data_IF_522743800363
#
_entry.id   IF_522743800363
#
_cell.length_a   1.000
_cell.length_b   1.000
_cell.length_c   1.000
_cell.angle_alpha   90.00
_cell.angle_beta   90.00
_cell.angle_gamma   90.00
#
_symmetry.space_group_name_H-M   'P 1'
#
loop_
_entity.id
_entity.type
_entity.pdbx_description
1 polymer ?
#
# COMPACT_ATOMS: atom_id res chain seq x y z
N UNK A 1 10.32 8.46 -7.86
CA UNK A 1 11.95 8.83 -7.10
C UNK A 1 12.78 9.06 -8.34
N UNK A 2 13.59 9.80 -8.12
CA UNK A 2 14.83 10.24 -9.28
C UNK A 2 15.98 9.88 -8.52
N UNK A 3 16.53 9.29 -9.32
CA UNK A 3 18.03 8.06 -8.80
C UNK A 3 19.18 9.37 -8.87
N UNK A 4 19.83 9.51 -7.60
CA UNK A 4 20.71 10.60 -7.28
C UNK A 4 22.08 9.97 -7.56
N UNK A 5 22.18 8.93 -6.80
CA UNK A 5 23.23 8.29 -7.51
C UNK A 5 23.02 7.12 -7.76
N UNK A 6 23.99 5.79 -7.67
CA UNK A 6 23.59 4.52 -7.55
C UNK A 6 22.91 3.82 -6.66
N UNK A 7 21.61 3.16 -6.98
CA UNK A 7 20.66 2.80 -5.86
C UNK A 7 20.91 3.82 -4.47
N UNK A 8 20.30 4.80 -4.73
CA UNK A 8 20.06 6.15 -3.98
C UNK A 8 19.15 6.96 -4.35
N UNK A 9 18.22 7.47 -4.16
CA UNK A 9 17.16 7.62 -4.82
C UNK A 9 16.16 8.88 -3.86
N UNK A 10 15.88 10.44 -4.40
CA UNK A 10 14.72 11.11 -3.71
C UNK A 10 14.11 10.44 -2.97
N UNK A 11 13.45 10.65 -1.67
CA UNK A 11 12.42 10.39 -0.67
C UNK A 11 11.62 10.98 -1.70
N UNK A 12 10.12 10.08 -0.97
CA UNK A 12 8.83 10.60 -1.87
C UNK A 12 8.40 11.86 -1.81
N UNK A 13 8.25 12.54 -3.14
CA UNK A 13 7.52 13.87 -3.37
C UNK A 13 6.48 13.85 -2.85
N UNK A 14 6.09 14.63 -1.69
CA UNK A 14 5.01 15.11 -1.19
C UNK A 14 4.54 16.83 -0.72
N UNK A 15 3.57 16.86 -0.99
CA UNK A 15 3.11 18.37 -0.41
C UNK A 15 3.65 18.63 1.04
N UNK A 16 4.39 20.23 1.09
CA UNK A 16 4.86 20.49 2.38
C UNK A 16 3.71 20.16 3.31
N UNK A 17 2.72 20.60 2.79
CA UNK A 17 1.17 20.65 4.06
C UNK A 17 0.68 19.46 4.33
N UNK A 18 1.28 18.29 3.66
CA UNK A 18 0.86 17.16 3.84
C UNK A 18 1.61 16.27 4.56
N UNK A 19 0.81 15.23 5.34
CA UNK A 19 1.11 13.90 6.43
C UNK A 19 1.32 12.98 5.65
N UNK A 20 2.70 12.25 5.84
CA UNK A 20 2.82 10.56 5.53
C UNK A 20 2.42 10.18 6.89
N UNK A 21 1.56 9.58 7.07
CA UNK A 21 1.00 8.28 8.22
C UNK A 21 2.19 7.81 8.83
N UNK A 22 2.91 7.05 9.45
CA UNK A 22 3.72 5.78 9.71
C UNK A 22 2.99 4.76 8.91
N UNK A 23 4.44 3.66 8.19
CA UNK A 23 3.91 2.92 7.34
C UNK A 23 5.03 2.04 7.33
N UNK A 24 4.82 0.83 6.88
CA UNK A 24 5.77 -0.12 6.28
C UNK A 24 6.28 -0.18 4.56
N UNK A 25 6.95 0.29 4.58
CA UNK A 25 7.74 0.28 3.40
C UNK A 25 7.23 -1.12 2.16
N UNK A 26 6.51 -0.77 1.48
CA UNK A 26 6.51 -1.89 0.20
C UNK A 26 5.99 -3.07 1.23
N UNK A 27 5.17 -3.05 1.78
CA UNK A 27 4.27 -4.27 2.42
C UNK A 27 2.90 -4.81 1.67
N UNK A 28 2.45 -3.92 0.48
CA UNK A 28 1.65 -4.00 -0.21
C UNK A 28 2.60 -4.99 -1.89
N UNK A 29 3.55 -4.92 -1.28
CA UNK A 29 4.40 -5.45 -2.72
C UNK A 29 4.78 -7.15 -2.36
N UNK A 30 5.11 -8.08 -3.09
CA UNK A 30 5.75 -9.38 -3.71
C UNK A 30 7.26 -9.42 -2.82
N UNK A 31 7.91 -8.32 -3.16
CA UNK A 31 8.79 -8.18 -2.64
C UNK A 31 9.29 -6.59 -1.87
N UNK A 32 9.75 -6.57 -0.67
CA UNK A 32 10.21 -5.83 0.10
C UNK A 32 11.93 -5.44 0.63
N UNK A 33 12.28 -4.23 0.85
CA UNK A 33 13.94 -4.34 1.42
C UNK A 33 13.61 -4.49 3.29
N UNK A 34 14.54 -5.27 3.66
CA UNK A 34 15.08 -6.02 4.58
C UNK A 34 15.46 -4.83 5.62
N UNK A 35 16.12 -3.37 4.87
CA UNK A 35 16.44 -2.43 5.36
C UNK A 35 16.21 -1.00 4.24
N UNK A 36 15.67 -0.01 5.31
CA UNK A 36 15.52 1.09 5.01
C UNK A 36 16.61 2.66 5.36
N UNK A 37 17.52 2.67 4.49
CA UNK A 37 18.43 4.12 4.96
C UNK A 37 17.84 5.31 4.16
N UNK A 38 18.19 6.00 5.61
CA UNK A 38 17.85 7.26 5.21
C UNK A 38 19.00 8.46 5.47
N UNK A 39 19.19 9.09 4.55
CA UNK A 39 20.39 10.76 4.80
C UNK A 39 19.77 11.40 4.39
N UNK A 40 20.19 12.73 5.28
CA UNK A 40 19.93 13.76 5.34
C UNK A 40 20.69 15.08 4.93
N UNK A 41 20.40 15.10 3.34
CA UNK A 41 21.41 15.92 2.66
C UNK A 41 21.06 17.37 2.98
N UNK A 42 20.11 17.63 3.09
CA UNK A 42 19.37 19.15 3.58
C UNK A 42 18.98 19.33 4.64
N UNK A 43 19.00 19.68 5.58
CA UNK A 43 18.18 19.60 7.11
C UNK A 43 17.50 20.89 6.86
N UNK A 44 16.18 20.60 7.45
CA UNK A 44 15.18 21.47 7.01
C UNK A 44 15.76 23.00 8.28
N UNK A 45 15.51 24.06 8.22
CA UNK A 45 15.25 24.93 8.76
C UNK A 45 14.48 25.23 10.16
N UNK A 46 13.06 24.00 9.77
CA UNK A 46 12.26 24.20 11.12
C UNK A 46 11.62 23.01 10.46
N UNK A 47 11.12 21.98 11.72
CA UNK A 47 10.14 21.00 11.81
C UNK A 47 11.05 19.84 10.74
N UNK A 48 10.50 19.12 10.12
CA UNK A 48 11.04 17.87 9.23
C UNK A 48 11.42 16.89 9.25
N UNK A 49 10.58 16.16 11.07
CA UNK A 49 11.24 15.13 11.63
C UNK A 49 10.73 13.91 10.52
N UNK A 50 11.25 12.97 10.51
CA UNK A 50 10.89 11.23 10.19
C UNK A 50 10.56 10.45 11.16
N UNK A 51 9.60 10.40 11.72
CA UNK A 51 8.92 9.82 12.81
C UNK A 51 9.05 7.98 12.56
N UNK A 52 9.45 7.08 13.69
CA UNK A 52 9.84 5.94 13.34
C UNK A 52 9.03 5.45 14.43
N UNK A 53 8.50 3.93 14.16
CA UNK A 53 7.74 3.70 15.41
C UNK A 53 8.19 1.88 15.12
N UNK A 54 8.07 1.64 16.76
CA UNK A 54 8.52 0.22 17.16
C UNK A 54 7.41 -0.60 16.61
N UNK A 55 7.13 -1.75 15.68
CA UNK A 55 6.75 -2.27 14.83
C UNK A 55 6.14 -3.59 16.13
N UNK A 56 6.95 -4.34 17.22
CA UNK A 56 5.98 -4.80 18.30
C UNK A 56 5.28 -4.04 19.15
N UNK A 57 5.15 -3.06 19.41
CA UNK A 57 4.81 -1.77 19.90
C UNK A 57 3.32 -1.70 19.45
N UNK A 58 3.56 -1.66 18.02
CA UNK A 58 2.13 -1.09 17.13
C UNK A 58 1.39 -2.87 16.89
N UNK A 59 2.28 -3.53 17.15
CA UNK A 59 1.59 -5.05 16.70
C UNK A 59 0.85 -5.43 18.52
N UNK A 60 1.54 -5.28 19.38
CA UNK A 60 0.68 -5.35 20.81
C UNK A 60 -0.47 -4.14 21.12
N UNK A 61 -0.75 -3.55 20.40
CA UNK A 61 -1.98 -2.26 20.36
C UNK A 61 -2.83 -2.99 19.75
N UNK A 62 -3.08 -3.66 18.76
CA UNK A 62 -3.96 -4.20 18.04
C UNK A 62 -4.50 -5.19 18.39
N UNK A 63 -5.78 -5.36 18.50
CA UNK A 63 -6.69 -6.41 19.34
C UNK A 63 -6.18 -7.68 18.51
N UNK A 64 -6.06 -8.51 19.59
CA UNK A 64 -5.87 -10.44 19.04
C UNK A 64 -6.53 -11.02 18.51
N UNK A 65 -7.60 -10.71 18.06
CA UNK A 65 -9.16 -11.14 17.28
C UNK A 65 -8.84 -10.16 15.57
N UNK A 66 -8.63 -9.18 15.82
CA UNK A 66 -7.92 -8.52 14.69
C UNK A 66 -6.76 -8.96 14.20
N UNK A 67 -5.52 -9.37 14.90
CA UNK A 67 -4.62 -9.91 13.98
C UNK A 67 -3.89 -11.30 14.02
N UNK A 68 -5.47 -11.84 14.90
CA UNK A 68 -5.99 -13.49 13.79
C UNK A 68 -6.31 -13.68 12.98
N UNK A 69 -7.40 -12.79 12.19
CA UNK A 69 -8.13 -12.22 11.28
C UNK A 69 -7.08 -12.35 10.16
N UNK A 70 -6.56 -11.06 10.16
CA UNK A 70 -5.60 -10.78 9.69
C UNK A 70 -4.36 -11.97 9.22
N UNK A 71 -3.99 -12.12 9.84
CA UNK A 71 -3.36 -13.39 9.90
C UNK A 71 -3.77 -14.74 9.03
N UNK A 72 -4.67 -14.99 9.24
CA UNK A 72 -5.58 -16.15 8.47
C UNK A 72 -5.84 -16.03 7.08
N UNK A 73 -6.18 -14.58 6.44
CA UNK A 73 -6.68 -14.52 5.01
C UNK A 73 -6.39 -13.56 4.40
N UNK A 74 -5.01 -12.83 5.15
CA UNK A 74 -4.06 -11.94 4.45
C UNK A 74 -4.52 -10.37 3.95
N UNK A 75 -4.24 -9.96 3.23
CA UNK A 75 -5.14 -8.28 2.15
C UNK A 75 -5.37 -8.76 1.18
N UNK A 76 -5.82 -8.41 0.65
CA UNK A 76 -6.23 -8.77 -1.45
C UNK A 76 -6.00 -6.97 -1.28
N UNK A 77 -5.01 -6.69 -1.92
CA UNK A 77 -4.71 -4.86 -2.71
C UNK A 77 -5.74 -5.17 -3.97
N UNK A 78 -6.12 -4.23 -4.53
CA UNK A 78 -7.00 -3.97 -5.71
C UNK A 78 -6.66 -2.48 -6.12
N UNK A 79 -6.44 -2.63 -7.47
CA UNK A 79 -5.91 -1.14 -8.22
C UNK A 79 -6.21 -1.15 -9.77
N UNK A 80 -6.79 -0.02 -9.86
CA UNK A 80 -7.32 0.43 -10.80
C UNK A 80 -6.61 1.32 -11.98
N UNK A 81 -5.61 1.26 -12.72
CA UNK A 81 -4.65 1.56 -13.78
C UNK A 81 -5.59 2.35 -15.04
N UNK A 82 -5.37 3.59 -15.31
CA UNK A 82 -5.93 4.57 -15.87
C UNK A 82 -5.90 5.92 -15.99
N UNK A 83 -5.92 6.77 -17.03
CA UNK A 83 -5.31 8.23 -17.63
C UNK A 83 -6.04 8.53 -16.42
N UNK A 84 -7.54 8.27 -16.15
CA UNK A 84 -8.34 9.43 -15.34
C UNK A 84 -8.33 8.99 -14.05
N UNK A 85 -7.90 8.04 -13.65
CA UNK A 85 -8.24 7.05 -12.34
C UNK A 85 -6.75 7.62 -11.24
N UNK A 86 -5.86 7.49 -11.65
CA UNK A 86 -4.53 7.20 -10.67
C UNK A 86 -3.48 7.58 -11.40
N UNK A 87 -2.68 6.43 -11.28
CA UNK A 87 -1.63 6.31 -12.29
C UNK A 87 -2.24 5.38 -13.25
N UNK A 88 -1.30 6.11 -14.59
CA UNK A 88 -1.17 4.57 -15.84
C UNK A 88 -0.22 3.11 -15.58
N UNK A 89 -1.09 2.38 -15.76
CA UNK A 89 -0.68 0.87 -16.08
C UNK A 89 1.01 1.14 -16.27
N UNK A 90 1.50 1.54 -17.47
CA UNK A 90 2.94 2.09 -17.89
C UNK A 90 3.96 3.02 -16.48
N UNK A 91 3.24 4.34 -15.67
CA UNK A 91 3.85 4.63 -14.42
C UNK A 91 3.95 3.47 -13.44
N UNK A 92 2.65 2.77 -13.45
CA UNK A 92 2.70 1.61 -11.99
C UNK A 92 3.64 0.32 -12.18
N UNK A 93 3.88 -0.08 -13.61
CA UNK A 93 4.77 -0.65 -13.74
C UNK A 93 6.41 -0.81 -13.89
N UNK A 94 6.54 1.01 -14.76
CA UNK A 94 7.73 1.62 -15.66
C UNK A 94 7.87 0.64 -16.59
N UNK A 95 6.96 0.69 -17.61
CA UNK A 95 7.11 -0.53 -18.83
C UNK A 95 5.91 -0.08 -19.94
N UNK A 96 6.37 -0.07 -20.62
CA UNK A 96 5.26 0.30 -22.22
C UNK A 96 4.66 -0.74 -22.56
N UNK A 97 5.30 -2.47 -22.04
CA UNK A 97 5.07 -3.36 -22.89
C UNK A 97 3.92 -4.32 -21.93
N UNK A 98 3.22 -4.59 -22.56
CA UNK A 98 2.23 -5.81 -21.53
C UNK A 98 2.52 -6.93 -20.90
N UNK A 99 3.41 -7.52 -22.27
CA UNK A 99 4.15 -8.58 -22.40
C UNK A 99 4.65 -8.68 -20.72
N UNK A 100 5.70 -7.80 -20.22
CA UNK A 100 6.64 -7.56 -19.02
C UNK A 100 5.51 -7.82 -18.15
N UNK A 101 4.04 -6.46 -17.98
CA UNK A 101 3.12 -6.51 -17.20
C UNK A 101 2.79 -7.61 -16.28
N UNK A 102 2.14 -8.84 -17.55
CA UNK A 102 2.03 -10.25 -17.59
C UNK A 102 2.57 -11.03 -16.73
N UNK A 103 3.70 -10.65 -17.35
CA UNK A 103 4.98 -11.74 -16.81
C UNK A 103 5.43 -11.20 -15.34
N UNK A 104 5.33 -9.98 -14.35
CA UNK A 104 5.46 -9.59 -13.59
C UNK A 104 4.29 -9.93 -12.73
N UNK A 105 3.09 -9.69 -13.48
CA UNK A 105 1.74 -10.68 -12.70
C UNK A 105 2.28 -12.19 -12.07
N UNK A 106 2.60 -12.63 -13.13
CA UNK A 106 1.94 -14.55 -13.10
C UNK A 106 3.16 -14.88 -12.40
N UNK A 107 4.78 -13.84 -11.97
CA UNK A 107 5.24 -14.00 -11.44
C UNK A 107 5.40 -13.42 -9.94
N UNK A 108 4.59 -13.07 -9.62
CA UNK A 108 3.71 -12.39 -8.35
C UNK A 108 2.97 -12.49 -8.08
N UNK A 109 2.31 -13.39 -8.76
CA UNK A 109 0.79 -14.25 -8.27
C UNK A 109 -0.24 -13.28 -8.13
N UNK A 110 -0.10 -12.29 -8.87
CA UNK A 110 -1.13 -11.33 -9.21
C UNK A 110 -2.44 -11.42 -10.68
N UNK A 111 -3.89 -11.35 -9.55
CA UNK A 111 -4.31 -11.51 -10.58
C UNK A 111 -4.77 -10.26 -11.55
N UNK A 112 -4.70 -9.85 -12.93
CA UNK A 112 -5.13 -8.84 -13.53
C UNK A 112 -5.52 -9.26 -14.80
N UNK A 113 -6.34 -8.00 -14.82
CA UNK A 113 -7.85 -8.11 -16.03
C UNK A 113 -7.39 -6.55 -17.17
N UNK A 114 -7.04 -7.06 -18.23
CA UNK A 114 -6.76 -5.81 -19.18
C UNK A 114 -8.73 -5.30 -19.59
N UNK A 115 -9.43 -4.59 -19.73
CA UNK A 115 -10.65 -3.75 -19.25
C UNK A 115 -10.37 -3.29 -21.05
N UNK A 116 -9.54 -2.27 -21.46
CA UNK A 116 -8.86 -1.87 -22.70
C UNK A 116 -7.54 -1.77 -23.02
N UNK A 117 -7.01 -1.02 -23.73
CA UNK A 117 -5.74 -0.42 -24.30
C UNK A 117 -5.10 0.31 -23.23
N UNK A 118 -5.81 1.38 -22.46
CA UNK A 118 -4.96 2.13 -21.36
C UNK A 118 -5.27 1.55 -20.07
N UNK A 119 -6.23 0.74 -19.70
CA UNK A 119 -7.00 0.45 -18.33
C UNK A 119 -6.45 -0.98 -17.50
N UNK A 120 -6.25 -1.15 -16.77
CA UNK A 120 -6.00 -2.25 -16.33
C UNK A 120 -6.20 -2.12 -14.80
N UNK A 121 -7.14 -3.32 -14.48
CA UNK A 121 -7.31 -4.30 -13.23
C UNK A 121 -6.45 -4.61 -12.57
N UNK A 122 -5.94 -4.33 -11.68
CA UNK A 122 -4.81 -5.57 -10.66
C UNK A 122 -5.40 -5.68 -9.39
N UNK A 123 -4.98 -7.22 -8.89
CA UNK A 123 -6.01 -7.70 -7.59
C UNK A 123 -4.72 -8.78 -7.33
N UNK A 124 -3.76 -8.43 -6.08
CA UNK A 124 -3.00 -9.50 -5.34
C UNK A 124 -3.14 -9.90 -3.59
N UNK A 125 -3.31 -11.21 -3.65
CA UNK A 125 -3.59 -11.38 -1.71
C UNK A 125 -1.92 -11.08 -1.13
N UNK A 126 -1.72 -10.27 -0.27
CA UNK A 126 -0.52 -10.66 0.48
C UNK A 126 -0.55 -11.11 2.00
N UNK A 127 0.68 -11.22 2.54
CA UNK A 127 0.39 -11.44 3.76
C UNK A 127 0.13 -9.94 4.75
N UNK A 128 -0.66 -10.21 6.07
CA UNK A 128 -0.91 -9.22 6.55
C UNK A 128 0.07 -8.86 7.92
N UNK A 129 0.58 -9.79 8.31
CA UNK A 129 2.14 -10.44 9.13
C UNK A 129 3.25 -10.91 8.82
N UNK A 130 4.28 -10.48 9.16
CA UNK A 130 5.68 -11.33 8.59
C UNK A 130 6.03 -11.85 9.68
N UNK A 131 7.33 -12.55 10.19
CA UNK A 131 8.23 -13.01 10.91
C UNK A 131 9.55 -12.26 10.62
N UNK A 132 9.73 -11.50 11.67
CA UNK A 132 10.91 -10.96 11.68
C UNK A 132 11.74 -11.27 11.87
N UNK A 133 13.08 -11.44 10.64
CA UNK A 133 14.12 -12.44 10.22
C UNK A 133 15.40 -12.50 11.81
N UNK A 134 15.17 -11.67 12.66
CA UNK A 134 15.99 -11.55 13.98
C UNK A 134 15.18 -11.97 14.80
N UNK A 135 14.38 -11.49 15.26
CA UNK A 135 13.85 -11.86 16.21
C UNK A 135 12.89 -12.84 16.56
N UNK A 136 12.11 -13.43 15.09
CA UNK A 136 11.18 -14.54 15.16
C UNK A 136 10.11 -14.01 15.15
N UNK A 137 9.84 -12.88 15.77
CA UNK A 137 8.33 -12.40 15.92
C UNK A 137 7.80 -12.36 15.08
N UNK A 138 6.29 -12.60 14.89
CA UNK A 138 4.99 -11.89 14.28
C UNK A 138 4.67 -11.02 14.57
N UNK A 139 5.21 -10.27 13.05
CA UNK A 139 4.26 -8.19 13.66
C UNK A 139 3.64 -7.86 12.61
N UNK A 140 2.77 -7.24 12.73
CA UNK A 140 2.00 -6.63 11.76
C UNK A 140 2.80 -5.89 10.70
N UNK A 141 2.70 -6.16 9.39
CA UNK A 141 3.52 -5.82 8.56
C UNK A 141 2.06 -5.61 6.79
N UNK A 142 1.46 -4.57 7.06
CA UNK A 142 0.33 -4.21 5.58
C UNK A 142 -0.20 -2.78 5.57
N UNK A 143 -0.55 -2.96 4.80
CA UNK A 143 -1.25 -1.11 4.01
C UNK A 143 -2.97 -1.20 4.11
N UNK A 144 -3.03 -2.35 4.53
CA UNK A 144 -4.68 -2.05 4.36
C UNK A 144 -5.71 -0.90 4.32
N UNK A 145 -5.59 -0.31 5.97
CA UNK A 145 -5.67 0.60 5.97
C UNK A 145 -5.93 2.12 5.35
N UNK A 146 -4.55 1.95 4.78
CA UNK A 146 -3.97 3.07 3.94
C UNK A 146 -4.55 3.16 2.34
N UNK A 147 -4.54 2.02 1.89
CA UNK A 147 -5.27 1.58 0.63
C UNK A 147 -6.68 1.70 0.50
N UNK A 148 -7.47 0.85 1.30
CA UNK A 148 -9.19 1.12 1.60
C UNK A 148 -9.29 2.43 1.46
N UNK A 149 -10.58 3.03 1.08
CA UNK A 149 -11.34 3.93 0.36
C UNK A 149 -11.47 4.71 1.42
N UNK A 150 -11.80 4.44 2.65
CA UNK A 150 -11.88 5.13 3.86
C UNK A 150 -10.83 5.86 4.41
N UNK A 151 -9.53 5.61 3.87
CA UNK A 151 -8.56 6.69 4.44
C UNK A 151 -8.56 8.10 3.40
N UNK A 152 -9.46 8.12 2.48
CA UNK A 152 -9.94 9.29 1.70
C UNK A 152 -10.35 10.40 2.60
N UNK A 153 -10.46 11.57 2.14
CA UNK A 153 -11.11 12.40 2.87
C UNK A 153 -12.95 12.00 2.24
N UNK A 154 -13.82 11.80 3.66
CA UNK A 154 -15.10 11.36 3.34
C UNK A 154 -15.70 11.59 2.26
N UNK A 155 -15.97 12.89 1.88
CA UNK A 155 -16.27 14.02 0.26
C UNK A 155 -15.65 13.54 -0.38
N UNK A 156 -14.73 13.38 -0.51
CA UNK A 156 -13.73 12.88 -2.01
C UNK A 156 -14.26 11.37 -2.16
N UNK A 157 -14.04 10.47 -0.99
CA UNK A 157 -14.32 8.85 -0.84
C UNK A 157 -15.96 8.92 -2.00
N UNK A 158 -16.56 9.24 -0.87
CA UNK A 158 -18.44 9.71 -1.30
C UNK A 158 -18.56 9.82 -3.25
N UNK A 159 -17.63 11.25 -3.53
CA UNK A 159 -17.91 11.61 -4.67
C UNK A 159 -17.71 10.10 -5.79
N UNK A 160 -16.10 9.41 -5.19
CA UNK A 160 -15.62 8.59 -6.29
C UNK A 160 -16.21 7.27 -6.22
N UNK A 161 -16.89 6.59 -5.08
CA UNK A 161 -17.83 6.02 -4.84
C UNK A 161 -19.30 6.19 -6.02
N UNK A 162 -19.38 7.38 -5.60
CA UNK A 162 -21.39 7.88 -6.26
C UNK A 162 -20.43 7.73 -7.99
N UNK A 163 -19.76 7.91 -8.35
CA UNK A 163 -19.11 8.07 -10.10
C UNK A 163 -18.90 7.24 -10.50
N UNK A 164 -17.74 5.71 -10.04
CA UNK A 164 -17.33 4.91 -10.35
C UNK A 164 -17.63 4.07 -9.84
N UNK A 165 -18.23 4.07 -8.58
CA UNK A 165 -18.81 2.55 -7.76
C UNK A 165 -17.60 1.56 -7.20
N UNK A 166 -17.73 0.88 -6.34
CA UNK A 166 -16.90 0.18 -5.47
C UNK A 166 -15.78 -0.27 -6.34
N UNK A 167 -15.86 -1.11 -7.52
CA UNK A 167 -15.13 -1.43 -8.73
C UNK A 167 -14.04 -0.77 -9.21
N UNK A 168 -14.66 0.34 -9.46
CA UNK A 168 -13.61 1.67 -10.60
C UNK A 168 -12.89 2.43 -9.10
N UNK A 169 -13.15 2.17 -8.13
CA UNK A 169 -11.82 2.86 -7.44
C UNK A 169 -10.67 2.59 -7.87
N UNK A 170 -9.90 4.22 -7.68
CA UNK A 170 -8.15 3.78 -8.39
C UNK A 170 -7.82 2.50 -7.16
N UNK A 171 -8.19 2.67 -5.88
CA UNK A 171 -7.38 1.35 -5.35
C UNK A 171 -7.92 0.67 -4.10
N UNK A 172 -8.04 -0.31 -3.73
CA UNK A 172 -8.98 -0.21 -2.45
C UNK A 172 -8.20 -1.80 -1.61
N UNK A 173 -8.58 -2.06 -0.86
CA UNK A 173 -8.18 -2.97 0.24
C UNK A 173 -9.49 -4.13 1.00
N UNK A 174 -9.17 -5.28 0.89
CA UNK A 174 -10.28 -6.31 1.42
C UNK A 174 -9.36 -7.45 2.48
N UNK A 175 -10.46 -8.19 2.82
CA UNK A 175 -9.27 -9.45 3.37
C UNK A 175 -9.10 -10.19 2.04
N UNK A 176 -7.93 -11.05 2.30
CA UNK A 176 -7.36 -11.93 1.47
C UNK A 176 -8.45 -12.96 0.65
N UNK A 177 -9.60 -13.45 1.21
CA UNK A 177 -10.55 -14.12 0.99
C UNK A 177 -11.54 -12.76 -0.43
N UNK A 178 -11.51 -11.45 0.16
CA UNK A 178 -12.59 -10.45 -0.24
C UNK A 178 -13.41 -9.85 -0.10
N UNK A 179 -13.48 -10.71 1.03
CA UNK A 179 -14.52 -9.86 2.17
C UNK A 179 -13.97 -8.75 2.43
N UNK A 180 -15.17 -7.45 3.12
CA UNK A 180 -14.85 -6.29 3.01
C UNK A 180 -13.89 -6.01 4.58
N UNK A 181 -13.53 -5.30 5.31
CA UNK A 181 -13.13 -4.82 6.54
C UNK A 181 -13.61 -4.02 6.68
N UNK A 182 -14.11 -4.60 7.88
CA UNK A 182 -14.97 -3.27 8.96
C UNK A 182 -14.41 -1.75 8.89
N UNK A 183 -15.59 -1.11 9.65
CA UNK A 183 -15.39 0.23 9.10
C UNK A 183 -14.38 0.48 11.07
N UNK A 184 -15.13 -0.28 11.21
CA UNK A 184 -14.61 -0.09 13.28
C UNK A 184 -12.91 -0.96 13.59
N UNK A 185 -12.81 -2.06 12.30
CA UNK A 185 -11.58 -2.42 12.27
C UNK A 185 -10.49 -1.76 12.18
N UNK A 186 -10.64 -1.06 10.70
CA UNK A 186 -9.81 0.02 10.62
C UNK A 186 -9.56 1.54 11.29
N UNK A 187 -10.37 1.93 12.13
CA UNK A 187 -10.35 3.00 12.68
C UNK A 187 -10.06 2.18 14.11
N UNK A 188 -9.88 1.13 14.31
CA UNK A 188 -8.75 0.49 15.69
C UNK A 188 -7.38 0.18 15.12
N UNK A 189 -6.90 0.13 13.90
CA UNK A 189 -5.79 0.17 13.21
C UNK A 189 -5.10 1.51 12.94
N UNK A 190 -5.89 2.19 13.01
CA UNK A 190 -5.73 3.82 12.41
C UNK A 190 -5.47 4.76 13.75
N UNK A 191 -5.64 4.35 15.27
CA UNK A 191 -5.82 4.61 16.64
C UNK A 191 -4.39 4.56 17.43
#
# INVERSE_FOLDING_TARGET
>A
RQEVAHRVFTSTEFSPDGWIPPHHEMSYSHNWPSYIHFYCQTPPATQGRTPLADERRVSARIPEAIRQRFLRHGVCYVRNYGPEIDLTWQEGFQTDSRAEVEAYCRQTGTQWTWLDDQRLNARQVRQAMVRHPLSGETLWFNHAHMFHVSNMPPALARALLDEVGEQGLPRNAYYGDGSPIEAEVLDTIRA
#
